data_IF_725094781111
#
_entry.id   IF_725094781111
#
_cell.length_a   1.000
_cell.length_b   1.000
_cell.length_c   1.000
_cell.angle_alpha   90.00
_cell.angle_beta   90.00
_cell.angle_gamma   90.00
#
_symmetry.space_group_name_H-M   'P 1'
#
loop_
_entity.id
_entity.type
_entity.pdbx_description
1 polymer ?
#
# COMPACT_ATOMS: atom_id res chain seq x y z
N UNK A 1 -7.60 20.72 6.98
CA UNK A 1 -6.13 19.69 7.21
C UNK A 1 -6.47 18.39 6.52
N UNK A 2 -5.38 17.83 6.25
CA UNK A 2 -5.53 16.37 5.86
C UNK A 2 -5.69 15.38 7.14
N UNK A 3 -6.45 14.17 6.75
CA UNK A 3 -7.10 13.26 8.15
C UNK A 3 -6.12 12.09 7.37
N UNK A 4 -6.58 10.92 7.94
CA UNK A 4 -6.09 9.38 7.54
C UNK A 4 -7.36 9.21 6.96
N UNK A 5 -8.40 9.47 7.06
CA UNK A 5 -9.65 9.22 5.84
C UNK A 5 -9.73 9.35 4.74
N UNK A 6 -8.80 11.30 4.35
CA UNK A 6 -8.37 11.40 3.32
C UNK A 6 -7.26 10.80 2.48
N UNK A 7 -6.67 10.29 3.66
CA UNK A 7 -5.40 9.31 2.49
C UNK A 7 -6.26 7.74 2.34
N UNK A 8 -6.81 7.13 3.23
CA UNK A 8 -7.41 5.93 2.87
C UNK A 8 -8.35 6.47 1.98
N UNK A 9 -9.35 7.22 1.53
CA UNK A 9 -9.72 7.59 0.05
C UNK A 9 -9.19 7.43 -1.04
N UNK A 10 -7.69 8.28 -1.00
CA UNK A 10 -6.72 7.94 -1.59
C UNK A 10 -6.13 6.37 -2.23
N UNK A 11 -6.03 6.27 -1.47
CA UNK A 11 -5.45 4.88 -1.42
C UNK A 11 -6.62 3.84 -2.45
N UNK A 12 -7.73 3.45 -1.12
CA UNK A 12 -8.91 2.80 -2.17
C UNK A 12 -8.85 3.78 -3.52
N UNK A 13 -8.87 4.84 -4.41
CA UNK A 13 -8.86 5.34 -5.81
C UNK A 13 -7.76 4.99 -6.41
N UNK A 14 -6.98 5.07 -6.02
CA UNK A 14 -5.72 4.36 -6.65
C UNK A 14 -5.54 2.50 -6.74
N UNK A 15 -6.03 1.83 -5.42
CA UNK A 15 -5.68 0.59 -5.86
C UNK A 15 -7.30 0.17 -7.04
N UNK A 16 -8.47 0.73 -6.75
CA UNK A 16 -9.90 0.77 -7.57
C UNK A 16 -8.72 0.85 -9.47
N UNK A 17 -8.08 2.18 -9.34
CA UNK A 17 -7.33 2.19 -10.42
C UNK A 17 -6.46 1.12 -10.87
N UNK A 18 -5.82 0.62 -10.17
CA UNK A 18 -5.00 -0.73 -10.56
C UNK A 18 -5.37 -1.92 -10.60
N UNK A 19 -6.68 -2.14 -9.86
CA UNK A 19 -7.19 -3.86 -9.79
C UNK A 19 -8.26 -3.57 -10.95
N UNK A 20 -8.90 -2.68 -11.61
CA UNK A 20 -9.76 -2.35 -13.07
C UNK A 20 -11.39 -2.26 -11.72
N UNK A 21 -11.48 -2.29 -10.85
CA UNK A 21 -12.95 -3.02 -9.64
C UNK A 21 -12.21 -1.81 -8.94
N UNK A 22 -13.61 -1.68 -8.06
CA UNK A 22 -14.34 -0.52 -7.36
C UNK A 22 -14.17 -1.29 -5.65
N UNK A 23 -12.95 -0.60 -5.29
CA UNK A 23 -12.29 -0.97 -3.87
C UNK A 23 -12.52 0.66 -2.25
N UNK A 24 -13.57 0.20 -1.52
CA UNK A 24 -13.20 1.45 -0.91
C UNK A 24 -13.06 0.91 0.63
N UNK A 25 -12.80 1.52 1.55
CA UNK A 25 -12.54 1.50 2.79
C UNK A 25 -13.30 0.34 3.90
N UNK A 26 -14.47 0.24 3.15
CA UNK A 26 -14.92 -0.88 4.22
C UNK A 26 -14.96 -1.91 3.28
N UNK A 27 -13.93 -2.00 2.67
CA UNK A 27 -14.14 -3.93 2.41
C UNK A 27 -12.47 -4.20 2.36
N UNK A 28 -11.51 -3.52 2.86
CA UNK A 28 -10.45 -3.63 3.11
C UNK A 28 -9.91 -3.57 4.20
N UNK A 29 -9.60 -4.85 5.09
CA UNK A 29 -8.66 -5.15 6.59
C UNK A 29 -7.26 -4.76 5.77
N UNK A 30 -6.54 -3.76 7.19
CA UNK A 30 -5.13 -3.59 6.75
C UNK A 30 -4.61 -3.56 7.98
N UNK A 31 -3.27 -3.93 8.26
CA UNK A 31 -2.27 -4.16 9.36
C UNK A 31 -1.40 -2.62 8.93
N UNK A 32 -0.62 -2.38 10.15
CA UNK A 32 0.20 -1.18 9.85
C UNK A 32 1.92 -1.53 10.79
N UNK A 33 2.61 -1.50 10.11
CA UNK A 33 3.93 -1.60 10.76
C UNK A 33 4.99 -0.26 10.12
N UNK A 34 5.77 -0.31 11.53
CA UNK A 34 6.62 0.73 11.29
C UNK A 34 7.80 0.75 11.11
N UNK A 35 8.69 1.21 9.53
CA UNK A 35 9.76 0.71 9.13
C UNK A 35 10.46 2.21 9.23
N UNK A 36 12.01 1.59 9.57
CA UNK A 36 12.61 2.95 9.02
C UNK A 36 13.13 3.03 7.23
N UNK A 37 12.82 4.41 6.53
CA UNK A 37 13.30 4.45 5.44
C UNK A 37 13.99 3.58 4.55
N UNK A 38 14.98 2.99 5.13
CA UNK A 38 16.25 2.02 4.70
C UNK A 38 16.03 0.64 4.54
N UNK A 39 14.24 0.52 4.81
CA UNK A 39 13.76 -1.04 4.84
C UNK A 39 12.65 -0.89 3.85
N UNK A 40 12.60 0.29 2.79
CA UNK A 40 11.75 0.09 2.07
C UNK A 40 12.09 0.50 0.66
N UNK A 41 12.09 -0.85 0.40
CA UNK A 41 12.56 -1.95 -1.80
C UNK A 41 11.60 -1.14 -1.94
N UNK A 42 10.47 -0.89 -2.16
CA UNK A 42 8.80 -1.29 -2.74
C UNK A 42 9.21 -0.23 -4.05
N UNK A 43 9.03 -0.69 -5.22
CA UNK A 43 8.79 -0.88 -6.42
C UNK A 43 7.99 0.33 -6.96
N UNK A 44 8.19 1.73 -7.46
CA UNK A 44 7.39 3.01 -7.79
C UNK A 44 7.91 3.65 -6.70
N UNK A 45 8.46 3.96 -5.11
CA UNK A 45 8.67 4.52 -4.14
C UNK A 45 10.00 5.25 -4.11
N UNK A 46 10.03 6.55 -4.22
CA UNK A 46 11.81 6.94 -4.05
C UNK A 46 11.58 7.66 -2.79
N UNK A 47 12.97 6.44 -2.23
CA UNK A 47 13.35 6.41 -0.73
C UNK A 47 13.92 8.04 -0.23
N UNK A 48 14.38 8.52 -1.38
CA UNK A 48 14.94 9.94 -1.05
C UNK A 48 13.42 10.86 -0.53
N UNK A 49 12.62 10.37 -1.14
CA UNK A 49 11.63 11.55 -0.66
C UNK A 49 10.68 10.78 0.83
N UNK A 50 11.29 9.93 0.93
CA UNK A 50 11.03 9.62 2.79
C UNK A 50 11.43 10.19 4.06
N UNK A 51 10.33 10.28 5.02
CA UNK A 51 11.21 10.99 5.92
C UNK A 51 12.13 9.63 6.96
N UNK A 52 12.74 9.41 7.33
CA UNK A 52 13.55 8.61 8.50
C UNK A 52 12.59 7.53 8.73
N UNK A 53 11.77 7.82 9.20
CA UNK A 53 10.25 6.49 9.86
C UNK A 53 9.18 7.00 8.72
N UNK A 54 8.78 5.62 8.65
CA UNK A 54 7.28 5.94 7.89
C UNK A 54 6.61 4.54 8.17
N UNK A 55 4.89 4.48 8.55
CA UNK A 55 3.84 3.89 8.16
C UNK A 55 3.74 2.84 7.29
N UNK A 56 3.55 1.29 7.25
CA UNK A 56 3.36 1.03 5.60
C UNK A 56 2.02 0.18 6.23
N UNK A 57 0.86 0.66 5.74
CA UNK A 57 -0.28 -0.03 5.75
C UNK A 57 -0.18 -1.35 4.88
N UNK A 58 -0.40 -2.53 5.30
CA UNK A 58 -0.22 -3.79 4.21
C UNK A 58 -2.25 -4.26 4.23
N UNK A 59 -2.78 -3.99 3.51
CA UNK A 59 -3.99 -4.49 2.95
C UNK A 59 -4.24 -5.66 2.57
N UNK A 60 -5.15 -6.26 3.06
CA UNK A 60 -5.60 -7.66 2.71
C UNK A 60 -7.28 -8.04 2.24
N UNK A 61 -6.94 -8.47 0.74
CA UNK A 61 -8.19 -8.49 0.48
C UNK A 61 -8.42 -10.11 0.04
N UNK A 62 -9.65 -10.98 -0.59
CA UNK A 62 -9.84 -12.12 -1.07
C UNK A 62 -8.96 -12.67 -2.19
N UNK A 63 -8.84 -11.96 -3.12
CA UNK A 63 -7.72 -12.39 -4.05
C UNK A 63 -6.54 -11.23 -4.46
N UNK A 64 -6.47 -10.34 -3.71
CA UNK A 64 -5.33 -9.54 -3.78
C UNK A 64 -4.90 -8.79 -1.98
N UNK A 65 -3.58 -8.49 -2.26
CA UNK A 65 -2.49 -8.18 -1.09
C UNK A 65 -2.48 -6.81 -1.63
N UNK A 66 -1.81 -5.69 -0.55
CA UNK A 66 -1.59 -4.19 -1.17
C UNK A 66 -0.55 -3.77 -0.17
N UNK A 67 -0.13 -3.05 -0.62
CA UNK A 67 0.62 -1.94 0.35
C UNK A 67 0.57 -0.27 0.15
N UNK A 68 0.39 0.18 1.20
CA UNK A 68 0.77 2.03 1.24
C UNK A 68 1.50 2.41 2.07
N UNK A 69 2.56 2.97 1.65
CA UNK A 69 3.53 4.09 2.39
C UNK A 69 3.55 5.56 3.00
N UNK A 70 3.22 5.48 4.09
CA UNK A 70 2.75 7.13 4.38
C UNK A 70 3.61 7.67 5.79
N UNK A 71 3.65 8.90 5.99
CA UNK A 71 3.87 9.24 6.92
C UNK A 71 3.47 8.82 8.59
N UNK A 72 4.32 9.14 9.38
CA UNK A 72 3.74 8.62 10.81
C UNK A 72 2.53 9.36 11.36
N UNK A 73 2.11 10.70 10.67
CA UNK A 73 0.96 11.13 11.09
C UNK A 73 -0.12 10.94 10.51
N UNK A 74 0.06 9.67 9.27
CA UNK A 74 -1.11 9.22 8.29
C UNK A 74 -1.34 10.33 7.64
N UNK A 75 -0.91 11.84 6.88
CA UNK A 75 -1.76 12.92 6.65
C UNK A 75 -1.20 13.01 4.80
N UNK A 76 -0.21 12.24 5.01
CA UNK A 76 0.39 12.18 3.54
C UNK A 76 0.75 10.31 3.11
N UNK A 77 0.50 10.53 1.73
CA UNK A 77 0.88 9.30 0.84
C UNK A 77 1.60 9.40 -0.10
N UNK A 78 3.25 8.37 0.37
CA UNK A 78 4.28 8.19 -0.56
C UNK A 78 4.07 7.59 -2.05
N UNK A 79 3.50 6.79 -1.24
CA UNK A 79 3.53 5.13 -2.96
C UNK A 79 2.33 4.06 -2.92
N UNK A 80 1.96 3.25 -3.08
CA UNK A 80 1.46 2.43 -2.61
C UNK A 80 1.59 0.82 -4.10
N UNK A 81 0.73 -0.11 -3.75
CA UNK A 81 0.96 -1.23 -5.10
C UNK A 81 0.51 -2.53 -4.62
N UNK A 82 0.25 -3.46 -5.55
CA UNK A 82 -0.34 -4.05 -5.69
C UNK A 82 -0.01 -5.46 -5.63
N UNK A 83 -0.21 -6.78 -5.24
CA UNK A 83 0.11 -8.35 -5.58
C UNK A 83 -1.35 -9.25 -5.60
N UNK A 84 -1.08 -9.79 -6.45
CA UNK A 84 -2.23 -11.03 -6.58
C UNK A 84 -1.69 -12.52 -6.28
N UNK A 85 -2.32 -12.93 -5.83
CA UNK A 85 -2.01 -14.70 -5.11
C UNK A 85 -2.02 -15.62 -6.35
N UNK A 86 -2.38 -15.09 -7.18
CA UNK A 86 -2.21 -15.40 -8.51
C UNK A 86 -1.12 -15.92 -9.75
N UNK A 87 -0.40 -14.68 -9.27
CA UNK A 87 0.92 -14.27 -9.79
C UNK A 87 1.93 -15.37 -9.45
N UNK A 88 1.60 -16.63 -9.55
CA UNK A 88 2.45 -17.87 -9.18
C UNK A 88 4.03 -17.71 -9.57
N UNK A 89 5.13 -17.47 -8.55
CA UNK A 89 6.31 -17.63 -8.80
C UNK A 89 7.01 -19.05 -9.00
N UNK A 90 5.77 -19.99 -8.98
CA UNK A 90 6.13 -21.79 -9.37
C UNK A 90 6.02 -22.46 -10.44
N UNK A 91 5.40 -21.84 -11.38
CA UNK A 91 4.84 -22.23 -12.67
C UNK A 91 5.60 -22.18 -13.93
N UNK A 92 7.01 -21.67 -13.73
CA UNK A 92 8.22 -22.01 -14.47
C UNK A 92 9.58 -22.76 -13.09
N UNK A 93 8.81 -24.02 -12.66
CA UNK A 93 10.20 -24.49 -11.98
C UNK A 93 9.75 -26.09 -12.00
N UNK A 94 9.10 -26.74 -12.91
CA UNK A 94 9.34 -28.65 -12.91
C UNK A 94 8.75 -29.07 -14.20
#
# INVERSE_FOLDING_TARGET
MVSFDDVMIQICERFSTNLGEKVTPNQVGFESVKLAREEIDYKGIDIKTLPEWVLVHMFICGDWSGYAVVNLEQTKLYGLGTFYFDDEPFKKGR
#
